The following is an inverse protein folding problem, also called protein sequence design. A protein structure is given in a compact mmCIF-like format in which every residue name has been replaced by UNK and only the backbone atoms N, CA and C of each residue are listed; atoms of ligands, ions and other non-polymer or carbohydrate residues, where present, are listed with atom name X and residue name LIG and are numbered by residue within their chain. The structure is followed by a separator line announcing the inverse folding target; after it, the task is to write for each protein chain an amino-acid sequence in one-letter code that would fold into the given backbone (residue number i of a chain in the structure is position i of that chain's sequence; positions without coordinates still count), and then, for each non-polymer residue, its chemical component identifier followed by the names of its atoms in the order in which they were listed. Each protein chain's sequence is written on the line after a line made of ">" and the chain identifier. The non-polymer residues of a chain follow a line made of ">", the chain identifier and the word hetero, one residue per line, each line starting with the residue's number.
data_IF_707312245750
#
_entry.id   IF_707312245750
#
_cell.length_a   1.000
_cell.length_b   1.000
_cell.length_c   1.000
_cell.angle_alpha   90.00
_cell.angle_beta   90.00
_cell.angle_gamma   90.00
#
_symmetry.space_group_name_H-M   'P 1'
#
loop_
_entity.id
_entity.type
_entity.pdbx_description
1 polymer ?
#
# COMPACT_ATOMS: atom_id res chain seq x y z
N UNK A 1 10.71 5.06 -5.28
CA UNK A 1 11.25 4.15 -5.97
C UNK A 1 12.00 2.95 -5.17
N UNK A 2 11.52 3.07 -3.78
CA UNK A 2 11.25 1.64 -3.15
C UNK A 2 10.76 0.52 -3.43
N UNK A 3 9.25 0.80 -3.90
CA UNK A 3 8.76 -0.40 -4.53
C UNK A 3 9.62 -0.87 -5.95
N UNK A 4 10.35 0.01 -6.58
CA UNK A 4 10.84 -0.41 -7.88
C UNK A 4 11.47 -1.29 -7.47
N UNK A 5 12.74 -0.87 -6.53
CA UNK A 5 13.86 -1.79 -5.98
C UNK A 5 13.12 -3.33 -5.44
N UNK A 6 12.15 -3.38 -4.77
CA UNK A 6 11.83 -4.17 -4.18
C UNK A 6 11.08 -5.12 -5.14
N UNK A 7 10.74 -4.63 -6.22
CA UNK A 7 9.93 -5.67 -7.35
C UNK A 7 11.28 -6.10 -8.39
N UNK A 8 12.25 -5.07 -8.43
CA UNK A 8 13.19 -5.54 -9.16
C UNK A 8 13.80 -7.04 -8.30
N UNK A 9 14.41 -6.95 -7.13
CA UNK A 9 15.38 -7.82 -6.20
C UNK A 9 14.35 -9.12 -6.51
N UNK A 10 13.19 -9.04 -6.42
CA UNK A 10 12.36 -10.58 -6.83
C UNK A 10 12.40 -10.71 -8.57
N UNK A 11 12.05 -10.12 -9.29
CA UNK A 11 12.23 -10.26 -10.70
C UNK A 11 13.88 -11.15 -10.77
N UNK A 12 14.64 -10.66 -9.99
CA UNK A 12 16.12 -10.90 -10.49
C UNK A 12 16.23 -12.45 -9.92
N UNK A 13 15.55 -12.49 -8.88
CA UNK A 13 15.15 -13.91 -8.29
C UNK A 13 14.73 -15.07 -8.45
N UNK A 14 12.98 -14.22 -9.00
CA UNK A 14 11.81 -15.23 -9.58
C UNK A 14 11.26 -14.45 -10.78
N UNK A 15 11.95 -14.61 -12.23
CA UNK A 15 11.28 -13.42 -13.14
C UNK A 15 10.05 -13.84 -13.55
N UNK A 16 9.63 -15.27 -13.02
CA UNK A 16 8.33 -16.35 -13.39
C UNK A 16 7.06 -15.82 -12.41
N UNK A 17 7.52 -15.04 -11.68
CA UNK A 17 6.75 -14.01 -10.62
C UNK A 17 5.99 -12.78 -10.92
N UNK A 18 6.83 -12.00 -11.73
CA UNK A 18 6.45 -11.03 -11.95
C UNK A 18 6.04 -10.98 -13.83
N UNK A 19 4.79 -10.59 -13.98
CA UNK A 19 4.78 -10.37 -15.31
C UNK A 19 4.24 -8.93 -16.04
N UNK A 20 3.81 -8.04 -15.04
CA UNK A 20 3.88 -6.76 -15.43
C UNK A 20 3.79 -5.79 -14.43
N UNK A 21 4.18 -4.45 -14.03
CA UNK A 21 4.08 -3.60 -13.04
C UNK A 21 3.61 -2.94 -13.11
N UNK A 22 3.15 -1.88 -12.66
CA UNK A 22 2.27 -0.59 -12.56
C UNK A 22 2.66 0.66 -11.93
N UNK A 23 3.57 1.41 -12.47
CA UNK A 23 3.73 2.61 -11.49
C UNK A 23 2.58 3.32 -11.68
N UNK A 24 1.98 3.75 -10.77
CA UNK A 24 0.81 4.63 -10.73
C UNK A 24 1.62 6.02 -9.93
N UNK A 25 0.81 7.08 -10.43
CA UNK A 25 1.51 8.43 -10.13
C UNK A 25 2.40 8.84 -10.75
N UNK A 26 3.36 8.33 -11.25
CA UNK A 26 4.56 8.41 -11.77
C UNK A 26 4.85 9.10 -13.52
N UNK A 27 3.49 8.92 -13.84
CA UNK A 27 3.59 9.74 -15.14
C UNK A 27 4.67 10.70 -15.52
N UNK A 28 4.77 12.07 -14.59
CA UNK A 28 5.13 12.94 -14.80
C UNK A 28 6.72 12.75 -14.33
N UNK A 29 7.32 11.47 -13.81
CA UNK A 29 8.63 11.43 -13.21
C UNK A 29 9.25 10.86 -14.78
N UNK A 30 8.48 10.00 -15.42
CA UNK A 30 8.93 9.18 -16.76
C UNK A 30 9.83 10.35 -17.20
N UNK A 31 9.53 11.87 -17.01
CA UNK A 31 10.47 12.58 -18.01
C UNK A 31 11.53 13.41 -16.97
N UNK A 32 11.85 13.29 -15.65
CA UNK A 32 12.88 13.58 -14.60
C UNK A 32 13.98 13.09 -15.30
N UNK A 33 14.90 13.42 -15.55
CA UNK A 33 16.47 13.00 -15.75
C UNK A 33 17.20 11.98 -14.87
N UNK A 34 16.83 12.34 -13.13
CA UNK A 34 17.43 11.77 -12.07
C UNK A 34 16.91 10.09 -11.98
N UNK A 35 15.19 10.28 -11.94
CA UNK A 35 14.40 8.75 -12.12
C UNK A 35 14.69 7.70 -13.02
N UNK A 36 14.98 8.82 -14.36
CA UNK A 36 15.24 8.04 -15.58
C UNK A 36 16.05 7.32 -15.56
N UNK A 37 17.48 7.94 -15.17
CA UNK A 37 18.70 7.00 -14.80
C UNK A 37 18.70 5.88 -13.89
N UNK A 38 18.24 6.06 -12.66
CA UNK A 38 18.02 5.11 -11.83
C UNK A 38 17.57 3.73 -12.25
N UNK A 39 16.12 4.05 -13.05
CA UNK A 39 14.84 3.21 -13.29
C UNK A 39 15.68 2.57 -14.79
N UNK A 40 16.68 3.01 -15.63
CA UNK A 40 16.72 2.38 -16.76
C UNK A 40 18.15 1.57 -16.29
N UNK A 41 18.72 1.82 -15.48
CA UNK A 41 19.45 0.69 -14.68
C UNK A 41 18.75 -0.62 -14.29
N UNK A 42 17.28 -0.81 -13.96
CA UNK A 42 16.65 -2.00 -13.69
C UNK A 42 16.80 -3.29 -14.48
N UNK A 43 16.37 -4.07 -13.93
CA UNK A 43 16.50 -5.38 -15.46
C UNK A 43 14.86 -5.54 -15.73
N UNK A 44 13.86 -4.77 -14.73
CA UNK A 44 12.52 -4.90 -15.21
C UNK A 44 11.95 -3.94 -16.16
N UNK A 45 12.69 -3.02 -16.24
CA UNK A 45 12.56 -1.80 -17.12
C UNK A 45 13.75 -2.03 -18.58
N UNK A 46 14.40 -2.86 -18.60
CA UNK A 46 15.26 -3.47 -19.62
C UNK A 46 14.41 -4.67 -20.02
N UNK A 47 13.73 -5.30 -19.51
CA UNK A 47 13.01 -6.01 -20.19
C UNK A 47 11.23 -5.89 -20.12
N UNK A 48 11.07 -4.09 -20.67
CA UNK A 48 9.72 -3.84 -20.34
C UNK A 48 8.74 -4.19 -19.72
N UNK A 49 8.95 -4.52 -18.56
CA UNK A 49 7.77 -5.38 -17.43
C UNK A 49 7.35 -4.15 -16.37
N UNK A 50 7.94 -2.72 -16.57
CA UNK A 50 7.46 -1.78 -15.87
C UNK A 50 6.77 -0.86 -17.00
N UNK A 51 5.69 -0.34 -16.64
CA UNK A 51 4.91 0.62 -16.93
C UNK A 51 5.13 2.07 -16.23
N UNK A 52 4.69 3.22 -16.53
CA UNK A 52 4.66 4.70 -16.04
C UNK A 52 3.46 5.18 -15.81
N UNK A 53 2.84 4.92 -14.85
CA UNK A 53 1.16 5.48 -15.27
C UNK A 53 0.46 6.55 -14.59
N UNK A 54 -0.84 7.22 -14.63
CA UNK A 54 -0.98 8.08 -13.92
C UNK A 54 -1.37 7.65 -12.81
N UNK A 55 -2.46 8.97 -12.15
CA UNK A 55 -2.91 8.69 -10.40
C UNK A 55 -4.29 8.11 -11.25
N UNK A 56 -4.43 6.59 -10.29
CA UNK A 56 -5.25 6.25 -10.16
C UNK A 56 -6.43 5.72 -8.88
N UNK A 57 -7.46 5.78 -8.59
CA UNK A 57 -7.73 5.26 -6.99
C UNK A 57 -7.76 3.91 -7.39
N UNK A 58 -7.42 2.91 -6.47
CA UNK A 58 -7.64 1.79 -6.19
C UNK A 58 -8.67 1.09 -6.77
N UNK A 59 -10.27 1.36 -6.06
CA UNK A 59 -11.21 0.79 -6.78
C UNK A 59 -10.79 0.83 -9.00
N UNK A 60 -10.50 1.42 -8.99
CA UNK A 60 -10.74 2.40 -10.77
C UNK A 60 -9.29 1.13 -11.25
N UNK A 61 -8.16 0.68 -10.73
CA UNK A 61 -7.54 -0.01 -10.86
C UNK A 61 -7.73 -1.11 -10.71
N UNK A 62 -7.83 -1.92 -10.14
CA UNK A 62 -8.79 -2.81 -9.68
C UNK A 62 -10.17 -3.22 -11.10
N UNK A 63 -11.17 -2.23 -11.69
CA UNK A 63 -11.81 -2.35 -12.63
C UNK A 63 -11.27 -2.53 -13.85
N UNK A 64 -9.59 -1.75 -13.97
CA UNK A 64 -9.01 -1.79 -14.59
C UNK A 64 -8.18 -3.03 -15.34
N UNK A 65 -8.71 -4.34 -14.63
CA UNK A 65 -7.57 -5.20 -14.79
C UNK A 65 -6.51 -5.68 -13.79
N UNK A 66 -5.80 -4.63 -13.71
CA UNK A 66 -4.70 -4.43 -12.60
C UNK A 66 -4.92 -5.50 -11.38
N UNK A 67 -5.60 -6.52 -11.54
CA UNK A 67 -5.32 -7.23 -10.24
C UNK A 67 -3.89 -7.64 -10.18
N UNK A 68 -3.64 -7.56 -9.00
CA UNK A 68 -2.07 -7.78 -8.41
C UNK A 68 -1.68 -7.48 -6.79
N UNK A 69 -0.93 -7.74 -6.90
CA UNK A 69 -0.15 -7.09 -5.74
C UNK A 69 0.37 -5.34 -5.42
N UNK A 70 -0.06 -4.96 -4.63
CA UNK A 70 0.16 -3.85 -4.30
C UNK A 70 1.66 -3.69 -3.67
N UNK A 71 2.56 -2.80 -3.90
CA UNK A 71 3.75 -2.44 -3.39
C UNK A 71 3.88 -1.01 -2.75
N UNK A 72 3.83 -0.70 -1.60
CA UNK A 72 3.76 0.46 -1.44
C UNK A 72 4.95 0.77 -0.27
N UNK A 73 5.15 1.87 -0.16
CA UNK A 73 6.29 2.43 0.79
C UNK A 73 5.82 4.33 1.37
N UNK A 74 5.53 4.35 2.51
CA UNK A 74 5.41 5.73 2.69
C UNK A 74 6.37 6.27 3.98
N UNK A 75 6.89 7.56 3.80
CA UNK A 75 7.65 8.13 5.09
C UNK A 75 6.66 8.49 5.59
N UNK A 76 7.06 8.95 7.09
CA UNK A 76 5.83 9.34 8.31
C UNK A 76 4.67 9.37 8.17
N UNK A 77 4.02 8.65 7.33
CA UNK A 77 2.21 8.80 7.25
C UNK A 77 1.87 7.22 7.74
N UNK A 78 1.74 7.35 8.61
CA UNK A 78 1.29 6.01 9.74
C UNK A 78 -0.70 5.77 9.43
N UNK A 79 -1.32 6.82 8.79
CA UNK A 79 -2.72 6.54 8.46
C UNK A 79 -2.97 6.71 6.78
N UNK A 80 -2.71 5.68 6.09
CA UNK A 80 -2.69 6.04 4.57
C UNK A 80 -3.86 5.28 4.11
N UNK A 81 -5.00 6.02 3.43
CA UNK A 81 -6.24 5.43 2.81
C UNK A 81 -6.05 3.87 2.05
N UNK A 82 -4.91 4.09 1.26
CA UNK A 82 -4.28 3.26 0.71
C UNK A 82 -4.44 1.31 1.37
N UNK A 83 -3.92 1.88 2.87
CA UNK A 83 -3.93 0.10 3.33
C UNK A 83 -5.46 -0.33 3.57
N UNK A 84 -6.28 0.84 4.29
CA UNK A 84 -7.83 0.98 4.42
C UNK A 84 -8.20 0.13 3.33
N UNK A 85 -8.66 0.66 2.39
CA UNK A 85 -9.30 0.61 0.94
C UNK A 85 -8.46 -1.01 0.76
N UNK A 86 -6.93 -1.36 0.38
CA UNK A 86 -6.44 -2.55 -0.01
C UNK A 86 -7.26 -3.74 1.35
N UNK A 87 -7.75 -3.70 2.35
CA UNK A 87 -8.25 -4.30 3.21
C UNK A 87 -9.75 -4.36 3.38
N UNK A 88 -10.04 -3.41 2.39
CA UNK A 88 -11.65 -3.35 2.29
C UNK A 88 -11.82 -4.46 1.13
N UNK A 89 -11.09 -3.88 0.20
CA UNK A 89 -11.15 -5.06 -1.12
C UNK A 89 -10.77 -6.27 -0.86
N UNK A 90 -9.82 -6.59 0.08
CA UNK A 90 -9.06 -7.81 0.09
C UNK A 90 -7.95 -8.16 -0.73
N UNK A 91 -6.93 -6.52 -1.18
CA UNK A 91 -6.17 -6.77 -1.99
C UNK A 91 -4.99 -7.21 -1.24
N UNK A 92 -4.46 -7.87 -1.62
CA UNK A 92 -2.77 -8.15 -0.52
C UNK A 92 -1.66 -6.67 -1.18
N UNK A 93 -1.33 -6.41 -0.42
CA UNK A 93 -0.58 -5.05 0.00
C UNK A 93 0.81 -5.57 0.71
N UNK A 94 2.30 -5.15 -0.08
CA UNK A 94 3.33 -5.17 0.70
C UNK A 94 3.88 -3.79 0.70
N UNK A 95 3.84 -3.42 2.26
CA UNK A 95 4.00 -2.26 2.81
C UNK A 95 4.95 -2.34 3.97
N UNK A 96 5.72 -0.58 4.41
CA UNK A 96 6.27 -0.18 5.67
C UNK A 96 5.60 0.67 6.56
N UNK A 97 3.82 0.72 7.03
CA UNK A 97 3.09 1.34 7.72
C UNK A 97 3.30 0.33 9.24
N UNK A 98 4.33 0.67 10.02
CA UNK A 98 3.87 0.55 11.19
C UNK A 98 2.27 0.04 11.89
N UNK A 99 1.79 1.43 11.69
CA UNK A 99 0.08 1.61 12.33
C UNK A 99 -0.58 -0.17 12.13
N UNK A 100 -0.28 -0.74 10.77
CA UNK A 100 -0.86 -1.47 10.18
C UNK A 100 0.19 -2.91 9.92
N UNK A 101 1.05 -2.77 10.86
CA UNK A 101 2.21 -3.95 10.28
C UNK A 101 1.51 -5.20 10.75
N UNK A 102 0.22 -5.78 11.76
CA UNK A 102 -0.19 -6.81 11.84
C UNK A 102 -1.27 -7.15 10.52
N UNK A 103 -1.12 -6.08 9.60
CA UNK A 103 -2.20 -6.15 8.13
C UNK A 103 -1.31 -6.09 6.74
N UNK A 104 -1.94 -7.11 6.53
CA UNK A 104 -1.02 -7.14 4.72
C UNK A 104 0.07 -8.17 5.13
N UNK A 105 1.31 -7.56 4.45
CA UNK A 105 2.56 -7.68 3.70
C UNK A 105 3.55 -6.89 4.68
N UNK A 106 3.79 -7.10 5.52
CA UNK A 106 4.46 -6.13 6.57
C UNK A 106 6.24 -6.17 6.05
N UNK A 107 6.89 -4.91 5.80
CA UNK A 107 8.24 -4.61 5.93
C UNK A 107 8.89 -3.92 6.73
N UNK A 108 9.89 -3.67 7.37
CA UNK A 108 10.27 -2.40 8.27
C UNK A 108 11.00 -1.72 7.23
N UNK A 109 11.02 -0.32 7.76
CA UNK A 109 11.52 1.05 7.46
C UNK A 109 11.81 1.45 6.14
N UNK A 110 13.24 0.87 5.52
CA UNK A 110 13.69 1.01 4.48
C UNK A 110 14.19 -0.38 3.68
N UNK A 111 13.84 -1.67 4.29
CA UNK A 111 14.44 -2.90 3.86
C UNK A 111 13.94 -3.25 2.45
N UNK A 112 14.26 -2.74 2.12
CA UNK A 112 13.96 -3.45 -0.07
C UNK A 112 13.61 -5.24 -0.01
N UNK A 113 15.17 -5.70 1.03
CA UNK A 113 15.20 -6.91 0.74
C UNK A 113 14.00 -7.66 1.45
N UNK A 114 13.73 -7.69 3.03
CA UNK A 114 12.67 -7.72 3.35
C UNK A 114 11.38 -7.69 2.69
N UNK A 115 11.15 -6.20 2.14
CA UNK A 115 9.65 -6.04 1.26
C UNK A 115 9.97 -7.30 -0.05
N UNK A 116 11.36 -7.35 -0.76
CA UNK A 116 10.87 -8.78 -1.26
C UNK A 116 10.70 -9.87 -1.18
N UNK A 117 11.22 -10.19 0.51
CA UNK A 117 10.30 -11.31 0.49
C UNK A 117 9.08 -11.62 0.75
N UNK A 118 8.42 -10.10 1.53
CA UNK A 118 7.00 -10.14 1.45
C UNK A 118 6.19 -10.13 0.18
N UNK A 119 6.93 -9.45 -0.93
CA UNK A 119 6.34 -9.51 -2.51
C UNK A 119 5.88 -10.81 -2.79
N UNK A 120 6.86 -11.69 -2.16
CA UNK A 120 7.24 -13.01 -2.84
C UNK A 120 5.56 -13.72 -2.43
N UNK A 121 6.14 -13.68 -0.89
CA UNK A 121 4.93 -14.38 -0.19
C UNK A 121 3.44 -13.99 -0.18
N UNK A 122 3.23 -12.75 -0.67
CA UNK A 122 1.90 -12.02 -1.21
C UNK A 122 1.51 -12.96 -2.55
N UNK A 123 2.61 -13.25 -3.52
CA UNK A 123 1.91 -13.45 -4.67
C UNK A 123 2.13 -15.18 -4.93
N UNK A 124 2.68 -15.68 -3.41
CA UNK A 124 2.06 -17.20 -3.38
C UNK A 124 1.62 -17.65 -2.75
N UNK A 125 1.23 -16.86 -1.57
CA UNK A 125 0.60 -17.42 -0.71
C UNK A 125 -1.18 -16.32 -0.57
N UNK A 126 -1.19 -15.45 -0.92
CA UNK A 126 -2.50 -14.66 -0.47
C UNK A 126 -4.19 -15.84 -0.61
N UNK A 127 -3.71 -16.36 -1.90
CA UNK A 127 -5.12 -16.72 -2.64
C UNK A 127 -5.64 -17.58 -0.70
N UNK A 128 -4.31 -18.40 -0.59
CA UNK A 128 -4.52 -19.21 0.49
C UNK A 128 -4.71 -18.73 1.95
N UNK A 129 -4.69 -17.53 1.96
CA UNK A 129 -4.51 -16.76 3.78
C UNK A 129 -5.35 -16.02 3.70
N UNK A 130 -6.36 -15.52 2.51
CA UNK A 130 -7.33 -14.40 1.85
C UNK A 130 -8.13 -14.19 2.91
N UNK A 131 -9.15 -15.68 3.12
CA UNK A 131 -10.00 -15.51 4.32
C UNK A 131 -10.12 -14.82 5.40
N UNK A 132 -8.66 -15.71 6.34
CA UNK A 132 -8.27 -15.43 7.27
C UNK A 132 -7.82 -14.07 7.57
N UNK A 133 -6.80 -13.54 6.52
CA UNK A 133 -6.19 -11.92 6.14
C UNK A 133 -7.97 -11.11 6.57
N UNK A 134 -9.23 -11.71 5.40
CA UNK A 134 -10.10 -10.04 5.49
C UNK A 134 -10.72 -10.52 7.02
N UNK A 135 -10.94 -11.52 7.56
CA UNK A 135 -11.36 -11.53 8.78
C UNK A 135 -10.64 -10.51 10.18
N UNK A 136 -9.26 -10.63 10.14
CA UNK A 136 -9.02 -9.46 10.85
C UNK A 136 -8.66 -8.14 10.23
N UNK A 137 -8.49 -8.07 8.94
CA UNK A 137 -9.01 -6.95 8.78
C UNK A 137 -10.10 -6.10 8.34
N UNK A 138 -11.44 -6.62 8.86
CA UNK A 138 -12.72 -6.73 9.13
C UNK A 138 -12.95 -5.62 10.43
N UNK A 139 -11.90 -6.24 11.27
CA UNK A 139 -11.78 -5.95 12.72
C UNK A 139 -11.31 -4.47 12.91
N UNK A 140 -10.27 -4.38 11.93
CA UNK A 140 -9.51 -3.15 12.08
C UNK A 140 -9.95 -1.88 11.15
N UNK A 141 -10.98 -2.11 10.44
CA UNK A 141 -11.51 -1.21 9.56
C UNK A 141 -12.95 -0.98 10.29
N UNK A 142 -13.27 -1.67 11.18
CA UNK A 142 -14.46 -1.18 12.04
C UNK A 142 -14.02 -0.11 13.22
N UNK A 143 -12.69 -0.23 13.48
CA UNK A 143 -12.01 0.99 14.49
C UNK A 143 -11.98 2.50 13.50
N UNK A 144 -12.39 2.21 12.21
CA UNK A 144 -12.40 3.20 11.52
C UNK A 144 -13.61 4.08 10.79
N UNK A 145 -15.20 2.87 11.18
CA UNK A 145 -16.27 3.07 10.89
C UNK A 145 -16.88 4.38 11.53
N UNK A 146 -17.52 5.26 11.16
CA UNK A 146 -18.17 5.84 11.93
C UNK A 146 -19.34 5.92 12.69
N UNK A 147 -20.42 4.32 12.51
CA UNK A 147 -20.89 3.97 13.21
C UNK A 147 -20.03 3.39 14.72
N UNK A 148 -19.01 2.93 14.85
CA UNK A 148 -18.14 2.60 15.92
C UNK A 148 -18.47 3.62 17.18
N UNK A 149 -19.21 3.03 18.06
CA UNK A 149 -19.23 3.66 19.30
C UNK A 149 -17.97 4.53 19.81
N UNK A 150 -17.08 4.23 19.75
CA UNK A 150 -15.88 5.02 20.52
C UNK A 150 -15.73 5.97 19.54
N UNK A 151 -15.85 6.14 18.53
CA UNK A 151 -15.25 7.10 17.35
C UNK A 151 -16.33 8.47 17.56
N UNK A 152 -17.90 7.87 18.03
CA UNK A 152 -19.02 9.04 18.31
C UNK A 152 -18.55 9.26 19.73
N UNK A 153 -18.32 8.58 20.50
CA UNK A 153 -18.20 9.25 22.11
C UNK A 153 -16.37 10.61 22.06
N UNK A 154 -15.84 9.87 20.98
CA UNK A 154 -14.37 10.86 20.77
C UNK A 154 -14.73 12.03 20.28
N UNK A 155 -15.87 12.26 18.60
CA UNK A 155 -16.12 13.19 18.28
C UNK A 155 -17.34 14.15 19.02
N UNK A 156 -18.12 13.42 20.37
CA UNK A 156 -18.60 14.15 21.41
C UNK A 156 -18.12 15.10 22.23
N UNK A 157 -17.16 14.44 22.48
CA UNK A 157 -15.79 14.51 23.88
C UNK A 157 -14.87 15.75 23.04
N UNK A 158 -14.89 15.94 21.65
CA UNK A 158 -13.94 17.01 21.04
C UNK A 158 -14.71 18.05 20.81
N UNK A 159 -16.51 18.20 20.81
CA UNK A 159 -17.38 18.88 21.01
C UNK A 159 -17.72 20.06 22.11
N UNK A 160 -17.72 18.99 23.13
CA UNK A 160 -18.24 19.18 24.43
C UNK A 160 -16.82 20.07 24.96
N UNK A 161 -15.66 20.07 24.83
CA UNK A 161 -14.33 20.07 25.32
C UNK A 161 -14.15 21.68 24.48
N UNK A 162 -14.03 21.50 23.06
CA UNK A 162 -13.94 23.02 22.49
C UNK A 162 -14.89 23.67 22.79
N UNK A 163 -16.48 23.54 22.98
CA UNK A 163 -17.43 24.63 23.52
C UNK A 163 -17.39 24.81 24.69
N UNK A 164 -16.97 24.31 26.11
CA UNK A 164 -16.38 24.65 27.12
C UNK A 164 -15.28 25.56 27.56
N UNK A 165 -14.59 25.86 26.55
CA UNK A 165 -13.02 26.53 26.33
C UNK A 165 -13.95 27.96 25.75
N UNK A 166 -14.52 27.80 24.86
CA UNK A 166 -15.11 28.83 24.28
C UNK A 166 -16.24 29.86 25.57
N UNK A 167 -16.85 29.11 26.10
CA UNK A 167 -17.72 29.37 27.07
C UNK A 167 -16.99 30.37 28.69
N UNK A 168 -15.70 29.83 28.76
CA UNK A 168 -15.07 30.48 29.87
C UNK A 168 -14.38 31.53 29.42
N UNK A 169 -14.50 32.12 27.81
CA UNK A 169 -13.79 33.58 27.84
C UNK A 169 -14.74 34.62 27.73
#
# INVERSE_FOLDING_TARGET
>A
MIPCIITEDLYNRKPELINDIYNFGSLKLAEHKTFLSMVNKLNIKRDKKISFEGRYKLVWALHKQFAGTIVSHHWMNGLNYLQLEAMYFGTPIVHNSEFFKEHGYYYPEWDAKEGSQQLQRAIETHKETYLSQRERDREKLWEFHPDNPKNIQGYVDLIENALAKHLKK
#
